data_IF_919956090017
#
_entry.id   IF_919956090017
#
_cell.length_a   1.000
_cell.length_b   1.000
_cell.length_c   1.000
_cell.angle_alpha   90.00
_cell.angle_beta   90.00
_cell.angle_gamma   90.00
#
_symmetry.space_group_name_H-M   'P 1'
#
loop_
_entity.id
_entity.type
_entity.pdbx_description
1 polymer ?
#
# COMPACT_ATOMS: atom_id res chain seq x y z
N UNK A 1 -6.84 -6.17 14.55
CA UNK A 1 -5.45 -6.03 13.84
C UNK A 1 -4.33 -6.58 15.02
N UNK A 2 -4.18 -5.89 15.93
CA UNK A 2 -3.41 -5.70 16.66
C UNK A 2 -2.84 -7.39 17.32
N UNK A 3 -3.78 -8.21 17.10
CA UNK A 3 -3.39 -9.63 17.60
C UNK A 3 -2.95 -10.20 16.05
N UNK A 4 -3.19 -9.99 14.78
CA UNK A 4 -2.50 -10.74 13.75
C UNK A 4 -1.20 -10.44 13.93
N UNK A 5 -1.10 -8.59 13.43
CA UNK A 5 0.32 -8.08 13.03
C UNK A 5 0.55 -7.30 14.05
N UNK A 6 2.13 -7.00 14.62
CA UNK A 6 2.28 -5.51 15.02
C UNK A 6 1.98 -4.36 13.98
N UNK A 7 1.43 -3.19 14.80
CA UNK A 7 1.48 -1.58 14.20
C UNK A 7 3.03 -0.94 14.35
N UNK A 8 3.35 -0.84 13.26
CA UNK A 8 4.48 0.39 13.78
C UNK A 8 4.52 1.51 13.09
N UNK A 9 4.57 2.59 14.15
CA UNK A 9 4.20 4.06 12.99
C UNK A 9 5.82 4.47 12.91
N UNK A 10 6.44 4.64 11.49
CA UNK A 10 7.36 5.59 11.01
C UNK A 10 7.78 6.56 11.52
N UNK A 11 9.23 7.21 10.84
CA UNK A 11 9.64 7.90 11.20
C UNK A 11 9.71 9.53 10.35
N UNK A 12 9.49 10.36 11.19
CA UNK A 12 9.33 11.57 10.51
C UNK A 12 10.97 11.96 9.73
N UNK A 13 10.62 12.63 8.61
CA UNK A 13 11.96 13.31 8.43
C UNK A 13 11.44 14.39 8.01
N UNK A 14 12.80 15.69 7.63
CA UNK A 14 12.40 16.69 7.34
C UNK A 14 12.08 16.68 5.86
N UNK A 15 11.44 17.97 5.15
CA UNK A 15 10.95 17.77 3.55
C UNK A 15 12.65 18.35 3.04
N UNK A 16 13.08 19.12 3.64
CA UNK A 16 14.34 19.18 2.44
C UNK A 16 15.48 18.26 2.32
N UNK A 17 15.14 17.23 3.11
CA UNK A 17 16.11 16.10 3.20
C UNK A 17 15.36 14.91 1.78
N UNK A 18 14.42 15.23 1.30
CA UNK A 18 13.56 14.27 0.28
C UNK A 18 13.63 15.35 -0.64
N UNK A 19 14.13 13.83 -2.05
CA UNK A 19 14.62 14.14 -3.31
C UNK A 19 13.63 13.72 -3.95
N UNK A 20 13.33 14.80 -5.48
CA UNK A 20 12.41 14.21 -6.69
C UNK A 20 12.93 12.49 -7.06
N UNK A 21 14.37 12.61 -6.97
CA UNK A 21 14.89 10.51 -7.14
C UNK A 21 15.29 10.10 -6.00
N UNK A 22 15.64 8.74 -6.25
CA UNK A 22 16.20 8.14 -5.46
C UNK A 22 15.95 6.67 -5.22
N UNK A 23 16.99 5.59 -4.68
CA UNK A 23 16.65 4.51 -4.74
C UNK A 23 15.43 3.95 -3.73
N UNK A 24 15.08 4.93 -2.95
CA UNK A 24 13.99 4.10 -2.11
C UNK A 24 12.78 5.56 -2.04
N UNK A 25 11.57 5.21 -1.95
CA UNK A 25 10.16 6.20 -1.82
C UNK A 25 10.15 6.30 -0.23
N UNK A 26 9.41 7.25 -0.65
CA UNK A 26 9.07 7.44 0.86
C UNK A 26 7.21 7.94 1.35
N UNK A 27 7.00 6.66 1.90
CA UNK A 27 5.58 6.74 1.88
C UNK A 27 4.99 7.48 3.35
N UNK A 28 3.84 8.30 3.05
CA UNK A 28 3.99 9.22 4.56
C UNK A 28 2.14 9.04 4.59
N UNK A 29 1.27 10.04 4.65
CA UNK A 29 -0.36 10.12 5.39
C UNK A 29 -0.79 9.85 3.80
N UNK A 30 -0.30 9.81 2.80
CA UNK A 30 -0.49 10.35 0.79
C UNK A 30 -0.93 8.39 0.69
N UNK A 31 -1.31 8.75 -0.50
CA UNK A 31 -1.69 7.67 -1.77
C UNK A 31 -0.54 7.88 -2.70
N UNK A 32 0.47 8.13 -2.81
CA UNK A 32 1.67 8.36 -3.72
C UNK A 32 3.01 8.76 -3.00
N UNK A 33 4.23 8.37 -3.11
CA UNK A 33 5.24 9.00 -2.97
C UNK A 33 5.68 10.56 -2.59
N UNK A 34 5.66 10.86 -0.96
CA UNK A 34 6.15 12.43 -0.82
C UNK A 34 7.54 12.62 -1.37
N UNK A 35 8.51 11.58 -1.74
CA UNK A 35 9.77 12.17 -2.44
C UNK A 35 10.51 10.52 -2.22
N UNK A 36 12.09 10.98 -2.52
CA UNK A 36 12.74 9.81 -2.38
C UNK A 36 13.82 9.77 -1.06
N UNK A 37 15.07 8.77 -0.53
CA UNK A 37 15.65 8.71 -0.21
C UNK A 37 16.58 7.60 -0.52
N UNK A 38 17.65 7.64 -0.31
CA UNK A 38 19.26 6.50 -0.60
C UNK A 38 19.02 5.24 0.89
N UNK A 39 18.10 5.54 1.29
CA UNK A 39 18.01 4.57 2.48
C UNK A 39 16.67 4.27 2.85
N UNK A 40 16.08 3.18 3.40
CA UNK A 40 14.96 3.07 3.65
C UNK A 40 15.04 1.91 5.33
N UNK A 41 14.10 1.70 5.60
CA UNK A 41 13.31 1.75 7.00
C UNK A 41 12.31 0.99 7.07
N UNK A 42 11.70 0.47 6.29
CA UNK A 42 10.82 -0.45 5.83
C UNK A 42 11.34 -1.79 4.82
N UNK A 43 11.49 -3.09 5.24
CA UNK A 43 12.03 -4.23 3.96
C UNK A 43 10.62 -3.96 3.27
N UNK A 44 10.84 -4.46 1.75
CA UNK A 44 10.19 -4.83 1.18
C UNK A 44 9.04 -6.07 1.43
N UNK A 45 7.96 -5.85 0.93
CA UNK A 45 6.82 -6.64 0.69
C UNK A 45 5.77 -6.85 2.45
N UNK A 46 6.02 -5.36 2.64
CA UNK A 46 5.00 -4.99 3.99
C UNK A 46 3.91 -3.93 3.24
N UNK A 47 3.10 -3.90 4.30
CA UNK A 47 1.34 -3.67 4.19
C UNK A 47 1.81 -2.33 4.51
N UNK A 48 1.10 -0.97 4.26
CA UNK A 48 1.56 0.01 4.88
C UNK A 48 -0.31 0.52 4.84
N UNK A 49 -0.77 1.52 5.89
CA UNK A 49 -1.53 2.33 6.18
C UNK A 49 -1.28 3.78 6.15
N UNK A 50 -1.72 4.82 5.95
CA UNK A 50 -1.48 6.28 5.85
C UNK A 50 -2.16 6.54 7.05
N UNK A 51 -1.73 6.90 7.72
CA UNK A 51 -1.92 7.29 9.42
C UNK A 51 -2.93 8.95 8.94
N UNK A 52 -2.30 9.96 8.48
CA UNK A 52 -3.15 11.25 8.57
C UNK A 52 -3.01 11.51 7.10
N UNK A 53 -4.04 13.09 7.21
CA UNK A 53 -4.21 13.70 5.86
C UNK A 53 -5.72 13.04 5.09
N UNK A 54 -6.16 13.78 4.26
CA UNK A 54 -6.52 13.27 3.24
C UNK A 54 -7.29 11.69 3.11
N UNK A 55 -5.99 11.06 3.02
CA UNK A 55 -5.81 9.78 2.40
C UNK A 55 -5.71 8.34 3.54
N UNK A 56 -5.74 9.15 4.87
CA UNK A 56 -5.72 8.40 5.43
C UNK A 56 -6.64 7.24 5.69
N UNK A 57 -6.06 5.64 6.44
CA UNK A 57 -7.00 4.42 5.76
C UNK A 57 -6.45 3.78 4.63
N UNK A 58 -5.90 4.39 3.52
CA UNK A 58 -5.22 4.09 2.65
C UNK A 58 -4.46 3.34 3.11
N UNK A 59 -4.73 1.75 2.24
CA UNK A 59 -3.81 0.45 2.77
C UNK A 59 -2.87 -0.21 1.17
N UNK A 60 -2.28 0.13 1.21
CA UNK A 60 -1.45 -0.53 0.28
C UNK A 60 -0.22 -1.67 0.50
N UNK A 61 0.29 -2.11 -0.76
CA UNK A 61 1.46 -3.30 -0.24
C UNK A 61 2.39 -2.95 -0.99
N UNK A 62 3.96 -2.39 -0.20
CA UNK A 62 4.95 -2.00 -0.88
C UNK A 62 5.83 -2.95 -1.39
N UNK A 63 6.00 -3.56 -2.52
CA UNK A 63 6.80 -4.52 -2.99
C UNK A 63 8.44 -4.63 -3.14
N UNK A 64 8.66 -3.30 -2.57
CA UNK A 64 10.17 -2.68 -1.99
C UNK A 64 10.43 -2.39 -1.23
N UNK A 65 11.85 -2.39 -0.71
CA UNK A 65 12.04 -1.88 0.81
C UNK A 65 11.88 -0.14 0.49
N UNK A 66 11.50 0.69 1.12
CA UNK A 66 10.65 2.21 1.12
C UNK A 66 11.19 2.57 2.60
N UNK A 67 10.75 4.02 3.01
CA UNK A 67 10.97 4.44 3.97
C UNK A 67 9.08 5.00 4.66
N UNK A 68 8.98 4.13 5.38
CA UNK A 68 8.14 4.56 6.56
C UNK A 68 7.66 6.04 7.06
N UNK A 69 7.34 6.79 6.60
CA UNK A 69 7.29 8.70 7.12
C UNK A 69 6.56 8.92 8.00
N UNK A 70 6.27 9.72 9.20
CA UNK A 70 5.88 10.31 10.01
C UNK A 70 4.22 9.77 10.15
N UNK A 71 3.87 10.13 8.70
CA UNK A 71 2.08 9.70 9.16
C UNK A 71 1.89 8.47 8.88
N UNK A 72 2.86 7.80 8.51
CA UNK A 72 2.56 6.10 7.73
C UNK A 72 2.64 4.96 9.14
N UNK A 73 1.64 3.66 8.98
CA UNK A 73 1.51 3.07 9.73
C UNK A 73 2.29 1.84 8.98
N UNK A 74 2.59 0.32 9.41
CA UNK A 74 3.43 -0.53 8.92
C UNK A 74 3.02 -2.01 9.66
N UNK A 75 2.35 -2.83 8.97
CA UNK A 75 1.99 -3.93 9.67
C UNK A 75 3.36 -4.99 9.53
N UNK A 76 3.72 -5.05 10.98
CA UNK A 76 5.07 -6.03 10.80
C UNK A 76 5.20 -7.69 12.02
N UNK A 77 6.19 -8.36 11.47
CA UNK A 77 5.57 -9.52 12.84
C UNK A 77 4.36 -10.51 12.41
N UNK A 78 3.59 -10.81 11.18
CA UNK A 78 2.35 -11.24 11.28
C UNK A 78 2.67 -12.77 11.85
N UNK A 79 0.87 -13.17 12.40
CA UNK A 79 1.39 -14.83 13.39
C UNK A 79 1.37 -15.18 12.36
N UNK A 80 1.96 -16.45 12.36
CA UNK A 80 2.57 -17.72 11.82
C UNK A 80 0.79 -18.12 10.99
N UNK A 81 -0.03 -17.92 11.65
CA UNK A 81 -1.51 -18.78 11.18
C UNK A 81 -2.07 -17.99 10.16
N UNK A 82 -1.37 -16.33 9.84
CA UNK A 82 -2.28 -16.05 9.26
C UNK A 82 -1.20 -15.52 7.49
N UNK A 83 -1.91 -15.92 6.83
CA UNK A 83 -0.99 -15.73 5.27
C UNK A 83 -0.73 -13.90 5.05
N UNK A 84 0.12 -13.53 4.49
CA UNK A 84 0.45 -12.14 5.23
C UNK A 84 -0.13 -11.32 3.84
N UNK A 85 -0.79 -11.70 2.16
CA UNK A 85 -0.84 -11.54 1.27
C UNK A 85 -2.60 -11.52 1.84
N UNK A 86 -3.33 -12.48 2.09
CA UNK A 86 -4.43 -12.32 2.12
C UNK A 86 -4.43 -11.55 3.50
N UNK A 87 -4.02 -11.29 4.59
CA UNK A 87 -4.40 -9.86 5.15
C UNK A 87 -4.21 -8.54 4.26
N UNK A 88 -3.35 -8.60 3.61
CA UNK A 88 -3.26 -7.43 2.23
C UNK A 88 -4.48 -7.07 2.10
N UNK A 89 -5.31 -8.01 1.33
CA UNK A 89 -6.23 -7.96 0.09
C UNK A 89 -7.63 -7.89 1.14
N UNK A 90 -7.81 -8.75 2.20
CA UNK A 90 -8.45 -8.31 3.47
C UNK A 90 -8.80 -6.62 3.75
N UNK A 91 -7.77 -6.15 4.16
CA UNK A 91 -7.44 -5.25 4.50
C UNK A 91 -8.16 -4.07 3.13
N UNK A 92 -7.39 -4.09 2.23
CA UNK A 92 -7.61 -3.61 0.82
C UNK A 92 -9.20 -3.71 0.54
N UNK A 93 -9.71 -4.83 0.79
CA UNK A 93 -11.40 -4.83 0.53
C UNK A 93 -11.92 -3.84 1.80
N UNK A 94 -11.40 -3.64 2.90
CA UNK A 94 -11.81 -2.94 3.65
C UNK A 94 -11.50 -1.72 3.74
N UNK A 95 -10.84 -1.36 2.66
CA UNK A 95 -10.53 0.08 2.95
C UNK A 95 -11.46 1.18 3.39
N UNK A 96 -12.32 1.23 2.66
CA UNK A 96 -13.56 2.16 3.20
C UNK A 96 -13.93 2.07 4.57
N UNK A 97 -13.66 1.04 5.19
CA UNK A 97 -14.26 0.76 7.02
C UNK A 97 -13.07 0.95 7.74
N UNK A 98 -11.96 1.01 7.20
CA UNK A 98 -10.71 1.52 7.76
C UNK A 98 -10.79 3.50 7.99
N UNK A 99 -10.67 3.78 6.64
CA UNK A 99 -11.00 5.00 6.43
C UNK A 99 -11.66 5.68 7.39
N UNK A 100 -13.18 5.12 7.37
CA UNK A 100 -14.24 5.66 8.52
C UNK A 100 -13.95 5.69 10.07
N UNK A 101 -12.24 5.44 10.20
CA UNK A 101 -12.10 5.33 11.64
C UNK A 101 -11.04 6.82 11.60
N UNK A 102 -11.58 7.63 10.68
CA UNK A 102 -10.98 8.77 10.63
C UNK A 102 -11.13 10.01 11.71
N UNK A 103 -10.44 10.76 12.09
CA UNK A 103 -11.13 11.63 13.57
C UNK A 103 -10.35 13.12 12.80
N UNK A 104 -10.99 14.05 13.57
CA UNK A 104 -10.76 15.65 12.99
C UNK A 104 -10.33 15.90 11.49
N UNK A 105 -11.29 17.20 11.12
CA UNK A 105 -12.08 17.66 10.35
C UNK A 105 -10.54 18.84 9.06
N UNK A 106 -9.80 19.26 10.12
CA UNK A 106 -8.82 19.69 9.66
C UNK A 106 -7.34 18.73 9.09
N UNK A 107 -7.01 18.62 10.14
CA UNK A 107 -5.83 17.72 9.87
C UNK A 107 -6.42 16.04 10.31
N UNK A 108 -7.29 15.35 9.31
CA UNK A 108 -7.56 13.99 9.69
C UNK A 108 -6.77 12.99 9.79
N UNK A 109 -6.65 12.03 10.67
CA UNK A 109 -5.85 11.13 11.29
C UNK A 109 -6.55 9.69 11.44
N UNK A 110 -5.91 8.27 11.76
CA UNK A 110 -6.22 7.15 12.33
C UNK A 110 -5.81 7.00 13.62
N UNK A 111 -6.27 6.31 14.77
CA UNK A 111 -5.02 6.56 16.44
C UNK A 111 -4.47 5.39 15.52
N UNK A 112 -3.64 5.03 16.10
CA UNK A 112 -3.33 3.50 16.46
C UNK A 112 -3.93 2.55 17.21
N UNK A 113 -4.59 3.00 18.09
CA UNK A 113 -5.29 2.25 18.70
C UNK A 113 -6.59 1.30 18.42
N UNK A 114 -7.46 2.49 17.13
CA UNK A 114 -8.45 2.07 16.19
C UNK A 114 -8.34 1.09 15.20
N UNK A 115 -6.83 0.69 15.09
CA UNK A 115 -6.70 0.07 13.64
C UNK A 115 -6.23 -0.94 14.49
N UNK A 116 -5.47 -0.87 15.64
CA UNK A 116 -5.27 -2.11 16.55
C UNK A 116 -6.73 -3.05 16.97
N UNK A 117 -7.82 -2.10 17.26
CA UNK A 117 -9.04 -2.93 17.44
C UNK A 117 -9.84 -3.43 16.29
N UNK A 118 -9.41 -2.87 15.11
CA UNK A 118 -9.87 -3.19 13.68
C UNK A 118 -9.94 -4.78 13.85
N UNK A 119 -11.22 -5.97 13.37
CA UNK A 119 -11.80 -6.57 13.39
C UNK A 119 -11.01 -7.04 12.06
N UNK A 120 -10.36 -8.39 12.40
CA UNK A 120 -9.69 -9.12 11.31
C UNK A 120 -10.19 -10.80 11.09
N UNK A 121 -11.21 -10.94 10.10
CA UNK A 121 -11.83 -12.17 9.85
C UNK A 121 -10.54 -13.34 9.63
N UNK A 122 -11.05 -14.94 10.81
CA UNK A 122 -9.96 -15.14 11.29
C UNK A 122 -10.56 -16.74 10.32
N UNK A 123 -9.81 -17.27 9.01
CA UNK A 123 -10.49 -18.45 8.38
C UNK A 123 -9.16 -19.36 8.13
N UNK A 124 -9.28 -20.78 7.54
CA UNK A 124 -8.14 -21.60 7.93
C UNK A 124 -7.22 -20.86 6.99
N UNK A 125 -6.13 -21.79 7.56
CA UNK A 125 -4.89 -20.92 6.86
C UNK A 125 -4.94 -21.49 5.22
N UNK A 126 -5.75 -22.53 4.69
CA UNK A 126 -6.09 -23.08 3.30
C UNK A 126 -6.76 -21.88 2.67
N UNK A 127 -7.83 -21.93 3.43
CA UNK A 127 -8.80 -20.79 2.66
C UNK A 127 -7.62 -19.86 2.34
N UNK A 128 -7.09 -19.00 3.71
CA UNK A 128 -6.41 -17.42 3.50
C UNK A 128 -5.52 -17.82 2.26
N UNK A 129 -4.84 -18.97 2.22
CA UNK A 129 -3.84 -19.08 1.11
C UNK A 129 -4.79 -19.02 -0.79
N UNK A 130 -6.14 -19.94 -0.69
CA UNK A 130 -6.47 -20.14 -1.71
C UNK A 130 -6.92 -18.47 -2.07
N UNK A 131 -7.73 -17.47 -1.23
CA UNK A 131 -7.81 -16.25 -1.87
C UNK A 131 -6.73 -15.39 -2.42
N UNK A 132 -5.86 -15.77 -1.37
CA UNK A 132 -4.38 -14.92 -1.57
C UNK A 132 -3.77 -15.45 -3.25
N UNK A 133 -3.69 -16.19 -3.14
CA UNK A 133 -3.25 -16.96 -5.01
C UNK A 133 -4.23 -16.18 -5.50
N UNK A 134 -5.87 -16.59 -5.39
CA UNK A 134 -6.71 -16.17 -6.46
C UNK A 134 -6.53 -14.40 -7.01
N UNK A 135 -6.55 -13.70 -5.85
CA UNK A 135 -6.64 -11.87 -6.06
C UNK A 135 -4.76 -11.66 -6.07
N UNK A 136 -4.00 -12.68 -6.00
CA UNK A 136 -2.86 -12.37 -6.65
C UNK A 136 -2.24 -12.01 -8.39
N UNK A 137 -2.98 -13.76 -8.70
CA UNK A 137 -3.09 -13.69 -10.23
C UNK A 137 -4.03 -12.73 -10.52
N UNK A 138 -5.40 -12.50 -9.92
CA UNK A 138 -6.07 -11.48 -11.24
C UNK A 138 -5.53 -10.14 -10.62
N UNK A 139 -4.47 -10.01 -10.02
CA UNK A 139 -3.47 -8.67 -10.25
C UNK A 139 -2.74 -8.42 -10.90
N UNK A 140 -1.85 -9.45 -10.73
CA UNK A 140 -0.98 -9.95 -11.87
C UNK A 140 -1.77 -9.81 -13.59
N UNK A 141 -2.58 -10.45 -13.75
CA UNK A 141 -3.84 -10.33 -14.77
C UNK A 141 -3.87 -8.80 -15.48
N UNK A 142 -4.42 -8.42 -14.58
CA UNK A 142 -4.71 -6.55 -14.58
C UNK A 142 -3.55 -5.57 -15.16
N UNK A 143 -2.68 -5.97 -14.42
CA UNK A 143 -0.66 -5.31 -14.71
C UNK A 143 -0.39 -5.76 -15.75
N UNK A 144 -0.86 -7.14 -16.61
CA UNK A 144 -0.26 -7.23 -17.98
C UNK A 144 -1.31 -7.00 -18.95
N UNK A 145 -2.35 -6.91 -18.69
CA UNK A 145 -3.15 -6.38 -20.15
C UNK A 145 -3.32 -5.19 -20.32
N UNK A 146 -3.03 -4.19 -18.93
CA UNK A 146 -2.47 -3.01 -19.58
C UNK A 146 -1.20 -2.41 -19.73
N UNK A 147 -0.38 -3.14 -19.82
CA UNK A 147 0.88 -3.18 -20.13
C UNK A 147 0.53 -3.61 -21.40
N UNK A 148 0.38 -4.22 -21.95
CA UNK A 148 -0.31 -4.65 -23.18
C UNK A 148 -1.10 -3.45 -24.13
N UNK A 149 -2.04 -2.83 -23.40
CA UNK A 149 -2.78 -1.85 -23.81
C UNK A 149 -2.18 -0.84 -23.77
N UNK A 150 -1.09 -0.46 -23.14
CA UNK A 150 -0.58 0.75 -23.57
C UNK A 150 0.85 0.76 -24.68
N UNK A 151 1.02 -0.84 -25.11
CA UNK A 151 1.74 -1.00 -26.21
C UNK A 151 0.80 -0.94 -27.75
N UNK A 152 -0.40 -1.18 -27.03
CA UNK A 152 -1.04 -0.99 -28.73
C UNK A 152 -1.49 0.51 -29.04
N UNK A 153 -1.68 1.48 -27.81
CA UNK A 153 -1.65 3.21 -28.16
C UNK A 153 -0.38 3.40 -29.04
N UNK A 154 0.38 2.86 -28.36
CA UNK A 154 1.86 3.26 -28.60
C UNK A 154 2.20 2.59 -30.42
N UNK A 155 2.02 1.75 -30.71
CA UNK A 155 1.87 1.28 -31.99
C UNK A 155 0.62 2.15 -32.83
N UNK A 156 -0.60 2.05 -32.41
CA UNK A 156 -1.40 2.97 -33.01
C UNK A 156 -1.27 4.31 -33.21
N UNK A 157 -0.33 5.09 -32.40
CA UNK A 157 0.24 6.63 -32.48
C UNK A 157 1.49 6.26 -33.83
N UNK A 158 2.29 5.70 -33.63
CA UNK A 158 3.34 5.38 -34.46
C UNK A 158 2.70 4.92 -36.00
N UNK A 159 1.78 4.39 -36.01
CA UNK A 159 1.11 3.80 -37.25
C UNK A 159 0.08 5.42 -38.12
N UNK A 160 -0.72 5.82 -37.53
CA UNK A 160 -1.35 6.83 -37.51
C UNK A 160 -0.64 7.83 -38.16
N UNK A 161 0.41 8.12 -37.29
CA UNK A 161 1.65 9.29 -38.14
C UNK A 161 2.39 9.27 -39.02
N UNK A 162 2.22 7.54 -39.60
CA UNK A 162 2.94 7.42 -40.98
C UNK A 162 1.60 7.24 -41.85
N UNK A 163 0.27 7.47 -41.51
CA UNK A 163 -0.64 7.35 -42.65
C UNK A 163 -0.95 8.36 -43.22
N UNK A 164 -0.69 9.58 -42.51
CA UNK A 164 -0.70 10.88 -43.40
C UNK A 164 0.66 11.30 -43.80
N UNK A 165 0.88 12.11 -45.03
CA UNK A 165 1.73 12.55 -45.21
C UNK A 165 1.48 13.87 -45.48
#
# INVERSE_FOLDING_TARGET
MGNVAKIHKGQQINGEELSETGSYYVMNGGIVPSGYLEDFNTPANTISISEGGNSCGYVQYNGVPFWSGGHCYTLIDPITSFNYKYLFHYLKFKEQSIMALRIGSGLPNIQKKDLDSFPILNISKEEQDTIACVFDEILEKIICERQIALKYEEQKRYLLSNLFI
#
